data_IF_266736295713
#
_entry.id   IF_266736295713
#
_cell.length_a   1.000
_cell.length_b   1.000
_cell.length_c   1.000
_cell.angle_alpha   90.00
_cell.angle_beta   90.00
_cell.angle_gamma   90.00
#
_symmetry.space_group_name_H-M   'P 1'
#
loop_
_entity.id
_entity.type
_entity.pdbx_description
1 polymer ?
#
# COMPACT_ATOMS: atom_id res chain seq x y z
N UNK A 1 -6.92 -8.30 22.28
CA UNK A 1 -5.91 -8.91 21.99
C UNK A 1 -5.78 -8.73 20.43
N UNK A 2 -4.22 -8.64 19.95
CA UNK A 2 -4.09 -8.91 18.33
C UNK A 2 -3.56 -10.20 17.88
N UNK A 3 -4.33 -10.30 16.32
CA UNK A 3 -4.08 -11.37 16.05
C UNK A 3 -3.18 -11.56 15.40
N UNK A 4 -2.48 -10.31 14.97
CA UNK A 4 -0.97 -10.27 14.27
C UNK A 4 -0.24 -9.68 14.89
N UNK A 5 1.17 -10.01 14.90
CA UNK A 5 2.06 -8.56 15.37
C UNK A 5 2.01 -7.79 14.55
N UNK A 6 1.45 -7.30 13.48
CA UNK A 6 1.55 -6.11 12.93
C UNK A 6 0.47 -5.17 13.03
N UNK A 7 -0.47 -6.10 13.44
CA UNK A 7 -1.80 -4.96 14.09
C UNK A 7 -1.34 -4.52 15.56
N UNK A 8 -0.20 -5.44 16.23
CA UNK A 8 0.27 -4.84 17.89
C UNK A 8 1.12 -3.57 17.26
N UNK A 9 1.48 -3.54 16.48
CA UNK A 9 2.50 -2.85 15.62
C UNK A 9 1.63 -1.55 14.94
N UNK A 10 0.70 -1.71 14.70
CA UNK A 10 0.01 -0.84 14.04
C UNK A 10 -0.76 -0.40 15.14
N UNK A 11 -1.22 -0.61 16.51
CA UNK A 11 -1.96 0.01 17.68
C UNK A 11 -1.01 0.65 17.89
N UNK A 12 0.21 0.25 18.65
CA UNK A 12 0.87 1.10 19.27
C UNK A 12 1.36 2.35 18.42
N UNK A 13 1.93 2.54 16.73
CA UNK A 13 1.53 3.58 16.27
C UNK A 13 0.74 4.71 16.23
N UNK A 14 -0.92 4.12 16.37
CA UNK A 14 -1.90 4.52 16.30
C UNK A 14 -2.34 5.88 17.37
N UNK A 15 -1.69 5.11 18.74
CA UNK A 15 -1.93 5.50 20.32
C UNK A 15 -0.97 6.53 20.54
N UNK A 16 0.38 6.83 19.49
CA UNK A 16 1.44 7.75 20.05
C UNK A 16 0.92 8.65 18.93
N UNK A 17 -0.64 8.89 18.65
CA UNK A 17 -0.84 10.00 17.68
C UNK A 17 -1.38 10.94 18.69
N UNK A 18 -1.09 12.37 19.06
CA UNK A 18 -2.25 12.85 19.49
C UNK A 18 -3.45 13.49 19.58
N UNK A 19 -4.25 12.92 20.53
CA UNK A 19 -5.96 12.43 20.30
C UNK A 19 -6.19 11.07 19.91
N UNK A 20 -5.48 10.35 19.82
CA UNK A 20 -5.85 9.28 19.31
C UNK A 20 -5.40 8.40 20.88
N UNK A 21 -6.74 7.92 21.70
CA UNK A 21 -6.63 7.03 22.63
C UNK A 21 -6.69 5.45 22.33
N UNK A 22 -6.64 4.70 23.47
CA UNK A 22 -6.33 3.05 22.80
C UNK A 22 -7.58 2.74 22.35
N UNK A 23 -8.66 3.26 22.88
CA UNK A 23 -10.24 2.64 22.68
C UNK A 23 -10.48 3.27 21.45
N UNK A 24 -10.12 4.50 21.06
CA UNK A 24 -9.99 5.16 19.47
C UNK A 24 -9.05 3.93 18.12
N UNK A 25 -7.79 3.72 18.48
CA UNK A 25 -7.14 3.01 18.00
C UNK A 25 -7.67 1.46 17.88
N UNK A 26 -8.12 1.08 19.07
CA UNK A 26 -9.29 -0.31 18.67
C UNK A 26 -10.29 -0.16 18.23
N UNK A 27 -11.25 0.92 18.01
CA UNK A 27 -12.34 1.39 16.86
C UNK A 27 -11.52 1.34 15.47
N UNK A 28 -10.64 1.69 15.23
CA UNK A 28 -10.02 2.01 14.26
C UNK A 28 -9.55 0.36 13.24
N UNK A 29 -9.32 -0.64 14.28
CA UNK A 29 -8.61 -1.43 13.63
C UNK A 29 -9.51 -2.40 13.77
N UNK A 30 -10.83 -2.16 14.61
CA UNK A 30 -12.28 -2.87 14.22
C UNK A 30 -13.00 -2.63 13.28
N UNK A 31 -12.98 -1.46 12.33
CA UNK A 31 -13.78 -0.96 11.46
C UNK A 31 -12.65 -1.07 10.32
N UNK A 32 -11.73 -1.42 10.24
CA UNK A 32 -10.57 -1.23 9.03
C UNK A 32 -9.46 -2.57 9.54
N UNK A 33 -8.76 -2.87 8.08
CA UNK A 33 -8.15 -4.09 8.26
C UNK A 33 -6.60 -3.51 8.14
N UNK A 34 -5.40 -3.48 9.13
CA UNK A 34 -4.30 -3.04 8.69
C UNK A 34 -3.69 -2.54 7.69
N UNK A 35 -3.95 -3.41 6.39
CA UNK A 35 -3.82 -2.62 5.37
C UNK A 35 -4.26 -1.57 4.22
N UNK A 36 -6.09 -1.35 5.20
CA UNK A 36 -6.74 -0.52 4.73
C UNK A 36 -6.07 0.74 5.26
N UNK A 37 -6.18 0.54 6.55
CA UNK A 37 -5.29 1.70 7.63
C UNK A 37 -4.16 2.52 6.19
N UNK A 38 -3.25 1.40 6.53
CA UNK A 38 -2.20 1.93 6.05
C UNK A 38 -2.22 2.29 4.36
N UNK A 39 -3.19 2.19 3.66
CA UNK A 39 -3.38 2.58 2.53
C UNK A 39 -3.87 3.89 2.69
N UNK A 40 -5.59 4.20 3.80
CA UNK A 40 -5.71 5.70 3.92
C UNK A 40 -4.61 6.34 4.03
N UNK A 41 -3.93 5.88 5.27
CA UNK A 41 -2.73 7.02 5.73
C UNK A 41 -1.64 7.47 4.19
N UNK A 42 -1.49 6.39 3.59
CA UNK A 42 -0.37 6.81 2.53
C UNK A 42 -1.02 7.23 1.34
N UNK A 43 -2.36 7.60 1.07
CA UNK A 43 -3.00 7.97 -0.19
C UNK A 43 -3.94 9.26 0.53
N UNK A 44 -3.38 9.79 1.45
CA UNK A 44 -4.00 11.10 2.45
C UNK A 44 -5.76 10.96 2.78
N UNK A 45 -6.34 9.65 2.36
CA UNK A 45 -8.02 9.39 2.66
C UNK A 45 -8.35 9.43 3.85
N UNK A 46 -8.58 10.77 4.54
CA UNK A 46 -8.81 11.82 5.34
C UNK A 46 -10.58 10.68 5.38
N UNK A 47 -11.22 10.99 4.19
CA UNK A 47 -12.62 10.80 4.13
C UNK A 47 -13.09 9.10 5.24
N UNK A 48 -11.82 8.37 4.82
CA UNK A 48 -12.23 6.47 5.60
C UNK A 48 -11.73 7.02 6.40
N UNK A 49 -10.68 7.59 6.93
CA UNK A 49 -10.28 7.86 8.57
C UNK A 49 -11.41 8.62 9.38
N UNK A 50 -12.19 9.36 8.83
CA UNK A 50 -13.83 10.00 9.33
C UNK A 50 -14.76 8.90 9.45
N UNK A 51 -14.68 8.00 8.70
CA UNK A 51 -15.93 6.82 8.91
C UNK A 51 -15.69 6.23 10.10
N UNK A 52 -14.34 6.60 10.66
CA UNK A 52 -14.43 5.73 12.60
C UNK A 52 -14.84 6.40 13.45
N UNK A 53 -15.85 6.10 14.02
CA UNK A 53 -16.51 6.49 15.11
C UNK A 53 -15.75 7.29 16.14
N UNK A 54 -15.91 8.60 16.88
CA UNK A 54 -14.40 9.19 17.39
C UNK A 54 -13.52 9.93 16.42
N UNK A 55 -13.58 10.11 15.19
CA UNK A 55 -12.31 10.22 14.68
C UNK A 55 -12.91 11.97 13.73
N UNK A 56 -12.64 12.64 13.86
CA UNK A 56 -13.30 14.04 13.69
C UNK A 56 -12.03 14.85 12.62
N UNK A 57 -12.59 15.68 11.67
CA UNK A 57 -11.65 15.97 10.26
C UNK A 57 -9.75 16.44 10.74
N UNK A 58 -10.16 17.37 12.07
CA UNK A 58 -8.86 17.59 12.53
C UNK A 58 -8.16 16.57 13.03
N UNK A 59 -8.71 15.23 13.59
CA UNK A 59 -8.04 14.29 14.06
C UNK A 59 -7.96 13.28 12.58
N UNK A 60 -8.29 13.03 12.01
CA UNK A 60 -8.09 12.04 10.45
C UNK A 60 -6.62 12.99 9.81
N UNK A 61 -6.66 14.24 9.44
CA UNK A 61 -6.04 14.91 9.32
C UNK A 61 -4.22 14.50 9.84
N UNK A 62 -4.70 14.40 11.32
CA UNK A 62 -3.26 14.96 11.91
C UNK A 62 -2.42 13.28 12.51
N UNK A 63 -3.31 11.98 12.05
CA UNK A 63 -3.60 10.89 11.56
C UNK A 63 -2.62 10.71 10.42
N UNK A 64 -2.91 11.10 9.21
CA UNK A 64 -2.18 10.95 8.19
C UNK A 64 -1.09 12.12 8.16
N UNK A 65 -0.42 12.98 8.67
CA UNK A 65 0.75 13.84 9.01
C UNK A 65 1.72 13.34 9.81
N UNK A 66 1.15 12.69 11.04
CA UNK A 66 1.91 12.32 12.12
C UNK A 66 2.46 10.61 11.89
N UNK A 67 1.66 9.64 10.78
CA UNK A 67 1.91 8.52 10.33
C UNK A 67 2.15 8.38 9.42
N UNK A 68 1.79 9.19 8.47
CA UNK A 68 3.26 8.59 7.21
C UNK A 68 4.50 8.90 6.95
N UNK A 69 4.87 9.57 7.40
CA UNK A 69 5.92 9.17 7.84
C UNK A 69 6.93 8.21 8.04
N UNK A 70 6.01 7.84 9.47
CA UNK A 70 6.51 6.07 9.72
C UNK A 70 5.93 5.29 9.43
N UNK A 71 5.05 4.94 8.66
CA UNK A 71 4.39 4.09 7.69
C UNK A 71 5.03 3.98 6.74
N UNK A 72 5.86 5.19 5.87
CA UNK A 72 6.49 4.96 4.66
C UNK A 72 7.63 4.28 4.94
N UNK A 73 8.03 4.46 6.18
CA UNK A 73 9.59 3.89 6.99
C UNK A 73 9.40 2.30 7.56
N UNK A 74 8.06 2.05 7.10
CA UNK A 74 7.34 0.49 7.68
C UNK A 74 7.54 -0.18 6.65
N UNK A 75 8.87 -0.42 6.19
CA UNK A 75 8.21 -1.71 5.22
C UNK A 75 8.07 -3.10 6.15
N UNK A 76 6.75 -3.04 6.13
CA UNK A 76 6.39 -4.02 7.16
C UNK A 76 6.61 -5.80 6.34
N UNK A 77 7.50 -6.19 6.42
CA UNK A 77 8.55 -7.68 6.42
C UNK A 77 6.76 -8.76 5.71
N UNK A 78 6.03 -8.38 5.12
CA UNK A 78 4.97 -9.08 5.42
C UNK A 78 3.51 -8.12 4.35
N UNK A 79 4.09 -7.03 4.20
CA UNK A 79 2.51 -5.77 3.91
C UNK A 79 3.50 -5.61 2.48
N UNK A 80 4.03 -6.54 1.93
CA UNK A 80 4.45 -6.29 -0.15
C UNK A 80 3.04 -6.65 -0.37
N UNK A 81 1.79 -6.47 0.16
CA UNK A 81 -0.01 -7.00 0.04
C UNK A 81 -0.67 -6.09 0.29
N UNK A 82 -0.44 -5.15 0.40
CA UNK A 82 -1.53 -3.90 -0.05
C UNK A 82 -1.82 -3.71 -1.47
N UNK A 83 -3.12 -3.84 -2.04
CA UNK A 83 -3.03 -3.30 -3.04
C UNK A 83 -3.19 -2.28 -3.49
N UNK A 84 -2.19 -1.28 -3.62
CA UNK A 84 -2.54 -0.36 -4.45
C UNK A 84 -2.50 -1.12 -5.76
N UNK A 85 -3.75 -0.76 -6.01
CA UNK A 85 -4.37 -1.60 -7.14
C UNK A 85 -3.35 -2.78 -8.26
N UNK A 86 -3.51 -3.86 -7.19
CA UNK A 86 -2.82 -5.59 -7.61
C UNK A 86 -1.88 -5.24 -8.76
N UNK A 87 -0.81 -4.51 -8.81
CA UNK A 87 0.32 -4.84 -9.84
C UNK A 87 1.29 -5.55 -9.28
N UNK A 88 1.58 -6.43 -9.41
CA UNK A 88 2.92 -7.24 -8.58
C UNK A 88 3.78 -6.21 -8.59
N UNK A 89 4.16 -5.91 -7.66
CA UNK A 89 5.75 -5.49 -7.11
C UNK A 89 6.77 -5.10 -8.60
N UNK A 90 6.67 -6.51 -9.00
CA UNK A 90 7.69 -6.74 -9.89
C UNK A 90 6.77 -5.91 -11.79
N UNK A 91 5.94 -6.07 -11.53
CA UNK A 91 5.27 -5.73 -12.73
C UNK A 91 5.89 -3.72 -12.74
N UNK A 92 5.17 -3.44 -11.29
CA UNK A 92 5.82 -1.58 -11.20
C UNK A 92 6.71 -1.22 -11.66
N UNK A 93 7.58 -1.96 -10.77
CA UNK A 93 9.25 -2.03 -11.32
C UNK A 93 9.19 -2.16 -12.56
N UNK A 94 8.60 -3.02 -13.76
CA UNK A 94 9.07 -3.58 -14.82
C UNK A 94 8.38 -2.25 -15.70
N UNK A 95 7.84 -1.32 -15.08
CA UNK A 95 6.28 -0.74 -15.96
C UNK A 95 7.86 0.80 -15.71
N UNK A 96 8.61 0.70 -14.12
CA UNK A 96 9.08 1.82 -14.33
C UNK A 96 10.55 1.73 -15.24
N UNK A 97 10.92 0.81 -15.48
CA UNK A 97 12.20 0.29 -16.48
C UNK A 97 11.66 0.71 -17.39
N UNK A 98 10.30 -0.11 -18.09
CA UNK A 98 10.47 0.28 -19.60
C UNK A 98 9.80 1.90 -20.10
N UNK A 99 9.10 2.74 -18.70
CA UNK A 99 9.28 3.85 -19.11
C UNK A 99 10.27 4.79 -19.07
N UNK A 100 11.45 3.98 -18.31
CA UNK A 100 12.95 4.98 -18.46
C UNK A 100 13.67 4.70 -19.58
N UNK A 101 13.35 3.66 -20.28
CA UNK A 101 13.82 3.45 -21.57
C UNK A 101 13.05 3.61 -23.05
N UNK A 102 11.96 4.54 -22.18
CA UNK A 102 11.40 5.21 -23.95
C UNK A 102 10.04 4.87 -24.02
N UNK A 103 9.31 3.72 -23.70
CA UNK A 103 8.24 3.17 -23.81
C UNK A 103 6.87 4.19 -22.98
N UNK A 104 5.81 4.60 -23.58
CA UNK A 104 4.75 5.14 -23.46
C UNK A 104 3.99 3.88 -22.25
N UNK A 105 3.60 4.52 -21.18
CA UNK A 105 2.73 3.80 -19.79
C UNK A 105 1.51 3.07 -20.40
N UNK A 106 0.95 3.88 -21.49
CA UNK A 106 -0.38 2.67 -22.18
C UNK A 106 0.03 1.17 -22.39
N UNK A 107 1.23 1.00 -23.13
CA UNK A 107 2.07 0.25 -24.09
C UNK A 107 2.35 -0.49 -23.13
N UNK A 108 2.92 -0.02 -22.45
CA UNK A 108 3.89 -0.90 -21.37
C UNK A 108 2.78 -1.81 -20.81
N UNK A 109 1.59 -1.69 -19.67
CA UNK A 109 0.68 -1.71 -19.11
C UNK A 109 0.24 -2.87 -20.21
N UNK A 110 -0.67 -2.53 -21.23
CA UNK A 110 -0.95 -4.20 -22.15
C UNK A 110 0.32 -5.52 -22.01
N UNK A 111 1.14 -4.99 -22.47
CA UNK A 111 2.97 -5.80 -22.72
C UNK A 111 2.93 -6.81 -21.56
N UNK A 112 2.90 -5.98 -20.24
CA UNK A 112 2.97 -6.32 -19.09
C UNK A 112 2.07 -7.49 -18.45
N UNK A 113 0.69 -6.59 -18.90
CA UNK A 113 -0.30 -8.00 -18.61
C UNK A 113 -0.31 -9.27 -19.56
N UNK A 114 -0.28 -9.20 -20.39
CA UNK A 114 -0.15 -9.99 -21.32
C UNK A 114 1.15 -11.14 -20.98
N UNK A 115 2.28 -10.59 -20.60
CA UNK A 115 3.34 -11.62 -20.30
C UNK A 115 3.09 -12.26 -19.60
N UNK A 116 2.66 -11.15 -17.84
CA UNK A 116 2.37 -12.17 -17.26
C UNK A 116 1.38 -13.21 -17.13
N UNK A 117 0.04 -13.25 -17.66
CA UNK A 117 -0.98 -14.04 -17.97
C UNK A 117 -0.35 -15.39 -18.70
N UNK A 118 0.43 -15.57 -19.57
CA UNK A 118 1.42 -16.67 -20.89
C UNK A 118 2.44 -16.96 -19.37
N UNK A 119 2.73 -16.17 -18.54
CA UNK A 119 3.92 -17.22 -17.83
C UNK A 119 3.76 -16.49 -16.36
N UNK A 120 2.95 -17.35 -15.77
CA UNK A 120 2.38 -17.08 -13.84
C UNK A 120 3.51 -17.19 -13.23
N UNK A 121 4.52 -17.74 -13.68
CA UNK A 121 5.64 -18.33 -12.30
C UNK A 121 7.03 -16.98 -12.71
N UNK A 122 6.48 -15.86 -13.35
CA UNK A 122 7.79 -15.05 -13.53
C UNK A 122 7.45 -14.30 -12.02
N UNK A 123 8.64 -14.26 -11.17
CA UNK A 123 9.14 -13.68 -9.94
C UNK A 123 9.63 -12.59 -10.02
N UNK A 124 10.36 -12.52 -11.09
CA UNK A 124 11.81 -11.86 -11.17
C UNK A 124 11.52 -10.49 -12.08
N UNK A 125 12.09 -9.08 -12.47
CA UNK A 125 11.37 -8.05 -12.72
C UNK A 125 12.48 -8.25 -14.22
N UNK A 126 13.88 -8.52 -13.83
CA UNK A 126 14.81 -8.35 -15.08
C UNK A 126 14.08 -9.84 -16.42
N UNK A 127 13.55 -10.43 -15.87
CA UNK A 127 12.85 -11.68 -16.68
C UNK A 127 11.41 -10.71 -17.24
N UNK A 128 10.76 -10.81 -16.88
CA UNK A 128 9.55 -9.86 -16.92
C UNK A 128 9.80 -8.70 -18.02
N UNK A 129 10.48 -7.57 -18.01
CA UNK A 129 11.12 -6.67 -18.69
C UNK A 129 11.94 -7.06 -19.96
N UNK A 130 12.47 -8.12 -19.78
CA UNK A 130 13.48 -9.22 -21.19
C UNK A 130 12.03 -9.45 -21.96
N UNK A 131 10.85 -10.46 -21.39
CA UNK A 131 10.16 -10.95 -22.18
C UNK A 131 8.96 -9.57 -22.57
N UNK A 132 8.66 -8.75 -21.93
CA UNK A 132 7.89 -7.27 -22.39
C UNK A 132 8.54 -6.70 -23.61
N UNK A 133 10.11 -6.72 -23.28
CA UNK A 133 10.51 -6.28 -24.90
C UNK A 133 10.59 -6.87 -26.21
N UNK A 134 10.60 -8.53 -25.84
CA UNK A 134 10.38 -9.47 -26.82
C UNK A 134 9.11 -9.32 -27.51
N UNK A 135 8.17 -8.85 -27.02
CA UNK A 135 6.62 -8.64 -27.51
C UNK A 135 5.94 -7.48 -27.88
N UNK A 136 7.26 -6.07 -27.79
CA UNK A 136 7.11 -4.90 -27.93
C UNK A 136 6.91 -4.37 -29.64
#
# INVERSE_FOLDING_TARGET
>A
GFFDESEKILFEKLISVSGIGATTAQIILSSMTPKEIISAIINEDDVSLKRVKGIGAKTAKRVILDLKDKVAKMNIDGISDIPVKTVSPVKDEALAALMALGVVKSKAEVVLSRVMKSNPDIDHVEELIKLALKQM
#
